data_IF_018953906286
#
_entry.id   IF_018953906286
#
_cell.length_a   1.000
_cell.length_b   1.000
_cell.length_c   1.000
_cell.angle_alpha   90.00
_cell.angle_beta   90.00
_cell.angle_gamma   90.00
#
_symmetry.space_group_name_H-M   'P 1'
#
loop_
_entity.id
_entity.type
_entity.pdbx_description
1 polymer ?
#
# COMPACT_ATOMS: atom_id res chain seq x y z
N UNK A 1 3.71 -28.00 6.64
CA UNK A 1 3.90 -26.87 6.16
C UNK A 1 3.31 -27.66 4.37
N UNK A 2 3.90 -28.22 3.79
CA UNK A 2 3.31 -28.56 2.83
C UNK A 2 1.91 -28.94 2.58
N UNK A 3 1.40 -29.85 3.93
CA UNK A 3 0.03 -29.74 3.54
C UNK A 3 -0.67 -28.39 3.49
N UNK A 4 -0.31 -27.32 4.69
CA UNK A 4 -0.39 -25.85 4.21
C UNK A 4 -0.82 -25.52 2.94
N UNK A 5 0.88 -25.59 2.28
CA UNK A 5 0.76 -25.04 0.45
C UNK A 5 -0.32 -25.93 -0.23
N UNK A 6 -0.89 -26.61 -0.29
CA UNK A 6 -1.34 -27.64 -0.23
C UNK A 6 -2.98 -27.78 -0.40
N UNK A 7 -3.08 -26.76 0.23
CA UNK A 7 -4.01 -26.64 1.12
C UNK A 7 -4.71 -24.87 0.71
N UNK A 8 -3.70 -23.88 0.18
CA UNK A 8 -3.47 -22.72 -0.26
C UNK A 8 -3.63 -22.53 -2.43
N UNK A 9 -4.75 -22.33 -2.21
CA UNK A 9 -4.77 -22.07 -3.89
C UNK A 9 -3.51 -21.11 -4.58
N UNK A 10 -3.61 -20.15 -4.08
CA UNK A 10 -2.73 -19.14 -4.83
C UNK A 10 -0.74 -19.91 -4.46
N UNK A 11 -0.76 -20.56 -3.83
CA UNK A 11 1.02 -20.93 -3.34
C UNK A 11 0.96 -22.13 -4.18
N UNK A 12 2.40 -22.77 -4.99
CA UNK A 12 2.68 -23.60 -5.49
C UNK A 12 3.85 -23.90 -5.02
N UNK A 13 4.40 -25.45 -4.30
CA UNK A 13 5.43 -25.69 -3.74
C UNK A 13 6.45 -25.94 -4.90
N UNK A 14 7.37 -25.06 -4.34
CA UNK A 14 8.80 -25.38 -5.80
C UNK A 14 9.38 -26.42 -5.26
N UNK A 15 9.99 -26.34 -4.19
CA UNK A 15 11.19 -26.93 -3.55
C UNK A 15 11.01 -27.22 -1.75
N UNK A 16 11.54 -28.11 -1.54
CA UNK A 16 11.58 -28.58 0.07
C UNK A 16 13.20 -29.00 0.60
N UNK A 17 13.74 -28.18 1.44
CA UNK A 17 15.33 -28.73 1.71
C UNK A 17 15.15 -28.41 2.66
N UNK A 18 15.97 -28.85 3.82
CA UNK A 18 16.38 -28.47 5.72
C UNK A 18 17.44 -28.31 5.95
N UNK A 19 18.39 -28.03 5.01
CA UNK A 19 19.93 -27.17 5.33
C UNK A 19 19.31 -25.79 3.99
N UNK A 20 20.33 -24.95 4.90
CA UNK A 20 21.00 -23.65 4.20
C UNK A 20 21.56 -23.31 2.78
N UNK A 21 22.52 -24.29 2.53
CA UNK A 21 23.11 -24.32 1.66
C UNK A 21 22.99 -24.77 0.07
N UNK A 22 21.77 -25.86 0.70
CA UNK A 22 20.34 -26.48 -0.51
C UNK A 22 19.62 -25.29 -0.71
N UNK A 23 18.97 -24.87 0.32
CA UNK A 23 18.23 -23.77 0.00
C UNK A 23 18.92 -22.72 -0.84
N UNK A 24 20.28 -21.93 -0.38
CA UNK A 24 20.62 -20.66 -1.12
C UNK A 24 20.93 -21.33 -2.81
N UNK A 25 21.32 -22.31 -3.26
CA UNK A 25 21.26 -22.99 -4.45
C UNK A 25 19.84 -22.89 -5.34
N UNK A 26 19.14 -23.78 -4.36
CA UNK A 26 17.53 -24.08 -5.03
C UNK A 26 16.56 -22.29 -4.76
N UNK A 27 16.99 -21.59 -4.03
CA UNK A 27 16.34 -19.91 -4.10
C UNK A 27 16.65 -19.31 -5.12
N UNK A 28 18.31 -19.72 -5.59
CA UNK A 28 18.99 -19.14 -7.25
C UNK A 28 18.39 -19.61 -8.34
N UNK A 29 18.08 -20.79 -8.27
CA UNK A 29 17.89 -21.57 -9.48
C UNK A 29 16.18 -21.69 -9.73
N UNK A 30 15.28 -21.56 -8.90
CA UNK A 30 14.02 -21.81 -8.82
C UNK A 30 13.19 -20.25 -8.81
N UNK A 31 14.23 -19.27 -8.25
CA UNK A 31 13.81 -17.87 -7.74
C UNK A 31 11.94 -17.73 -7.55
N UNK A 32 11.89 -18.62 -6.10
CA UNK A 32 10.51 -18.31 -5.67
C UNK A 32 10.37 -17.11 -5.28
N UNK A 33 9.04 -16.70 -5.07
CA UNK A 33 8.14 -15.48 -4.87
C UNK A 33 8.12 -15.19 -3.31
N UNK A 34 8.35 -16.31 -2.47
CA UNK A 34 8.40 -16.75 -1.06
C UNK A 34 9.08 -17.71 -0.16
N UNK A 35 9.62 -17.58 0.56
CA UNK A 35 10.18 -18.49 1.46
C UNK A 35 9.62 -18.74 2.47
N UNK A 36 9.34 -19.55 2.86
CA UNK A 36 9.52 -20.12 4.61
C UNK A 36 10.30 -20.56 5.32
N UNK A 37 11.05 -19.66 6.09
CA UNK A 37 12.32 -20.43 6.73
C UNK A 37 12.81 -20.34 8.12
N UNK A 38 12.80 -21.33 8.36
CA UNK A 38 12.90 -21.69 10.09
C UNK A 38 14.78 -21.31 10.10
N UNK A 39 14.09 -20.40 11.29
CA UNK A 39 15.19 -19.48 12.19
C UNK A 39 16.25 -20.72 12.48
N UNK A 40 15.93 -21.60 12.91
CA UNK A 40 16.70 -22.69 14.29
C UNK A 40 16.83 -23.44 13.21
N UNK A 41 17.90 -23.99 12.28
CA UNK A 41 18.75 -24.71 11.48
C UNK A 41 20.22 -24.99 11.63
N UNK A 42 20.85 -26.50 11.54
CA UNK A 42 21.52 -26.22 11.96
C UNK A 42 23.55 -26.08 10.91
N UNK A 43 24.13 -25.28 10.82
CA UNK A 43 25.13 -24.94 10.59
C UNK A 43 24.95 -22.89 10.13
N UNK A 44 23.92 -22.63 9.89
CA UNK A 44 23.35 -21.40 9.34
C UNK A 44 22.19 -21.62 9.54
N UNK A 45 22.22 -20.28 10.52
CA UNK A 45 20.45 -20.19 10.84
C UNK A 45 20.16 -19.67 10.11
N UNK A 46 18.10 -19.86 9.92
CA UNK A 46 17.35 -18.98 8.90
C UNK A 46 17.71 -16.95 8.66
N UNK A 47 18.30 -16.36 9.90
CA UNK A 47 18.46 -15.31 10.58
C UNK A 47 19.53 -14.70 9.23
N UNK A 48 20.90 -15.60 9.36
CA UNK A 48 22.00 -15.52 8.89
C UNK A 48 21.85 -15.78 7.11
N UNK A 49 20.88 -16.74 6.68
CA UNK A 49 20.90 -17.41 5.14
C UNK A 49 19.92 -15.86 5.26
N UNK A 50 19.00 -15.51 5.54
CA UNK A 50 18.54 -14.38 5.02
C UNK A 50 19.43 -13.00 4.89
N UNK A 51 20.12 -12.71 5.40
CA UNK A 51 21.67 -11.52 5.45
C UNK A 51 21.78 -11.94 3.95
N UNK A 52 22.35 -13.33 4.25
CA UNK A 52 23.22 -13.63 2.44
C UNK A 52 22.50 -13.35 1.74
N UNK A 53 21.26 -13.78 1.80
CA UNK A 53 19.97 -13.43 0.71
C UNK A 53 20.32 -12.15 -0.06
N UNK A 54 20.13 -11.18 1.03
CA UNK A 54 20.15 -9.67 0.66
C UNK A 54 21.18 -9.09 0.44
N UNK A 55 22.24 -9.09 0.36
CA UNK A 55 23.81 -9.30 0.13
C UNK A 55 24.38 -9.13 -1.12
N UNK A 56 22.83 -10.36 -2.26
CA UNK A 56 23.34 -10.86 -3.30
C UNK A 56 22.60 -9.97 -4.43
N UNK A 57 22.91 -9.82 -5.52
CA UNK A 57 22.63 -9.00 -6.71
C UNK A 57 20.94 -9.91 -7.39
N UNK A 58 20.05 -9.10 -7.10
CA UNK A 58 18.76 -9.96 -7.51
C UNK A 58 17.44 -9.66 -7.10
N UNK A 59 16.37 -10.51 -7.82
CA UNK A 59 15.05 -9.92 -6.58
C UNK A 59 15.29 -11.02 -5.45
N UNK A 60 15.15 -10.44 -4.15
CA UNK A 60 14.60 -10.96 -3.18
C UNK A 60 13.64 -11.52 -2.51
N UNK A 61 13.45 -13.16 -2.78
CA UNK A 61 12.09 -13.68 -2.15
C UNK A 61 11.50 -13.26 -1.14
N UNK A 62 10.19 -12.78 -0.48
CA UNK A 62 9.95 -12.44 0.39
C UNK A 62 10.10 -13.84 1.75
N UNK A 63 10.18 -13.25 2.55
CA UNK A 63 10.91 -14.13 3.71
C UNK A 63 9.35 -14.21 4.68
N UNK A 64 8.94 -15.53 5.27
CA UNK A 64 8.70 -15.34 6.30
C UNK A 64 9.26 -16.44 6.95
N UNK A 65 9.24 -15.93 8.70
CA UNK A 65 10.30 -17.08 9.48
C UNK A 65 9.09 -17.81 9.94
N UNK A 66 9.69 -19.01 10.68
CA UNK A 66 9.06 -20.22 11.23
C UNK A 66 10.13 -20.09 12.42
N UNK A 67 9.65 -20.60 13.77
CA UNK A 67 10.55 -20.41 14.98
C UNK A 67 9.76 -21.05 15.72
N UNK A 68 10.09 -22.08 17.00
CA UNK A 68 10.02 -22.82 17.92
C UNK A 68 10.12 -21.39 19.00
N UNK A 69 10.88 -20.63 18.96
CA UNK A 69 10.67 -19.43 20.20
C UNK A 69 11.03 -18.19 19.58
N UNK A 70 10.09 -17.71 20.85
CA UNK A 70 9.41 -16.24 20.60
C UNK A 70 10.20 -15.11 20.72
N UNK A 71 11.64 -15.09 21.09
CA UNK A 71 12.61 -14.41 21.37
C UNK A 71 13.20 -13.63 20.01
N UNK A 72 12.78 -14.02 18.91
CA UNK A 72 13.26 -13.78 17.62
C UNK A 72 12.47 -12.94 16.68
N UNK A 73 10.85 -12.52 17.21
CA UNK A 73 10.33 -11.44 16.75
C UNK A 73 10.66 -10.27 16.66
N UNK A 74 11.57 -10.09 17.36
CA UNK A 74 12.08 -8.14 18.15
C UNK A 74 13.85 -8.09 17.40
N UNK A 75 14.27 -9.50 16.85
CA UNK A 75 15.84 -9.21 15.56
C UNK A 75 14.51 -9.38 14.15
N UNK A 76 13.73 -9.54 13.83
CA UNK A 76 13.59 -9.49 12.84
C UNK A 76 13.21 -8.39 11.99
N UNK A 77 13.38 -7.13 12.70
CA UNK A 77 13.49 -5.64 12.11
C UNK A 77 14.87 -5.85 11.13
N UNK A 78 15.81 -6.64 11.63
CA UNK A 78 16.84 -6.60 10.82
C UNK A 78 16.78 -7.14 9.13
N UNK A 79 16.22 -8.15 9.26
CA UNK A 79 16.15 -8.84 7.88
C UNK A 79 15.00 -8.39 6.92
N UNK A 80 14.39 -7.47 7.21
CA UNK A 80 13.07 -7.49 6.36
C UNK A 80 12.01 -8.76 5.81
N UNK A 81 11.71 -9.12 6.75
CA UNK A 81 10.97 -10.27 6.82
C UNK A 81 9.16 -9.95 6.85
N UNK A 82 8.82 -10.75 6.17
CA UNK A 82 7.11 -10.06 6.09
C UNK A 82 6.22 -10.55 7.50
N UNK A 83 6.90 -11.75 8.02
CA UNK A 83 5.80 -12.41 9.09
C UNK A 83 6.87 -13.33 9.68
N UNK A 84 6.00 -13.92 11.19
CA UNK A 84 6.55 -14.51 11.86
C UNK A 84 5.89 -15.44 12.20
N UNK A 85 6.24 -16.93 11.89
CA UNK A 85 5.06 -18.31 12.54
C UNK A 85 5.63 -18.88 13.67
N UNK A 86 4.94 -18.58 15.18
CA UNK A 86 5.63 -19.68 15.84
C UNK A 86 5.16 -20.94 15.95
N UNK A 87 5.99 -22.10 16.36
CA UNK A 87 5.58 -23.44 15.93
C UNK A 87 5.44 -23.52 17.57
N UNK A 88 3.91 -24.66 17.29
CA UNK A 88 3.14 -24.72 16.57
C UNK A 88 2.44 -23.71 16.13
N UNK A 89 2.21 -23.91 14.30
CA UNK A 89 1.00 -22.74 14.42
C UNK A 89 -0.07 -23.49 13.57
N UNK A 90 -0.98 -22.74 13.22
CA UNK A 90 -2.36 -22.69 12.87
C UNK A 90 -2.09 -22.89 11.44
N UNK A 91 -3.26 -23.65 10.62
CA UNK A 91 -3.37 -23.05 9.22
C UNK A 91 -3.96 -21.44 9.17
N UNK A 92 -4.66 -21.17 9.77
CA UNK A 92 -5.13 -19.82 9.88
C UNK A 92 -4.00 -18.84 10.40
N UNK A 93 -3.08 -18.77 11.33
CA UNK A 93 -2.18 -18.21 11.53
C UNK A 93 -0.61 -18.51 9.72
N UNK A 94 -1.15 -19.18 9.16
CA UNK A 94 -0.02 -19.57 8.09
C UNK A 94 -0.77 -18.80 7.30
N UNK A 95 -1.88 -18.95 6.65
CA UNK A 95 -2.85 -18.62 5.58
C UNK A 95 -2.87 -16.69 5.80
N UNK A 96 -3.07 -16.65 6.75
CA UNK A 96 -2.40 -14.92 7.13
C UNK A 96 -1.38 -14.47 6.45
N UNK A 97 -0.34 -14.86 7.00
CA UNK A 97 1.07 -14.65 6.82
C UNK A 97 1.32 -14.63 5.32
N UNK A 98 0.61 -15.91 4.62
CA UNK A 98 1.00 -15.59 2.73
C UNK A 98 -0.08 -15.01 2.57
N UNK A 99 -0.92 -14.50 2.82
CA UNK A 99 -2.01 -13.44 2.49
C UNK A 99 -1.13 -12.27 2.32
N UNK A 100 -0.63 -11.71 3.81
CA UNK A 100 -0.08 -10.45 3.82
C UNK A 100 1.43 -10.50 2.24
N UNK A 101 1.82 -11.52 2.04
CA UNK A 101 2.73 -12.11 0.92
C UNK A 101 2.14 -11.71 -0.19
N UNK A 102 0.84 -12.21 -0.46
CA UNK A 102 0.03 -11.88 -1.52
C UNK A 102 -0.03 -10.68 -1.96
N UNK A 103 -0.68 -9.86 -0.78
CA UNK A 103 -0.97 -8.29 -1.36
C UNK A 103 -0.16 -7.58 -1.48
N UNK A 104 0.98 -7.72 -0.80
CA UNK A 104 2.54 -6.64 -1.25
C UNK A 104 3.16 -7.91 -2.65
N UNK A 105 2.86 -8.48 -3.16
CA UNK A 105 2.45 -9.00 -4.81
C UNK A 105 1.54 -7.81 -5.74
N UNK A 106 0.25 -8.30 -4.88
CA UNK A 106 -0.58 -7.80 -5.78
C UNK A 106 -0.25 -6.24 -5.56
N UNK A 107 -0.32 -5.06 -4.37
CA UNK A 107 0.22 -4.28 -4.65
C UNK A 107 1.25 -3.89 -5.13
N UNK A 108 2.69 -4.56 -5.75
CA UNK A 108 3.57 -4.18 -6.67
C UNK A 108 2.95 -4.70 -8.06
N UNK A 109 2.10 -5.50 -8.34
CA UNK A 109 1.75 -5.86 -9.87
C UNK A 109 0.89 -4.58 -10.04
N UNK A 110 -0.23 -4.13 -9.24
CA UNK A 110 -0.91 -3.15 -9.36
C UNK A 110 0.08 -1.64 -9.31
N UNK A 111 1.23 -1.92 -9.06
CA UNK A 111 1.93 -0.85 -9.41
C UNK A 111 2.21 -1.29 -11.44
N UNK A 112 2.15 -2.34 -11.37
CA UNK A 112 2.29 -2.36 -13.09
C UNK A 112 1.09 -2.41 -13.84
N UNK A 113 0.07 -3.00 -13.70
CA UNK A 113 -0.88 -2.61 -13.81
C UNK A 113 -1.79 -1.38 -12.96
N UNK A 114 -1.75 -0.52 -13.41
CA UNK A 114 -2.22 0.21 -15.29
C UNK A 114 -1.02 1.44 -15.77
N UNK A 115 -0.36 1.09 -16.51
CA UNK A 115 0.39 2.39 -16.61
C UNK A 115 -0.73 2.87 -18.13
N UNK A 116 -1.91 2.84 -18.21
CA UNK A 116 -2.75 3.45 -18.99
C UNK A 116 -2.31 5.16 -18.41
N UNK A 117 -2.22 5.73 -19.39
CA UNK A 117 -2.15 6.70 -19.65
C UNK A 117 -2.63 7.94 -19.12
N UNK A 118 -3.47 7.48 -17.71
CA UNK A 118 -4.35 8.43 -16.80
C UNK A 118 -4.32 8.17 -15.42
N UNK A 119 -2.91 7.12 -14.86
CA UNK A 119 -3.05 7.20 -13.57
C UNK A 119 -2.18 7.86 -13.19
N UNK A 120 -2.56 9.31 -13.27
CA UNK A 120 -1.91 10.82 -11.89
C UNK A 120 -1.62 10.90 -10.65
N UNK A 121 -0.79 10.64 -10.29
CA UNK A 121 0.11 10.40 -9.01
C UNK A 121 0.35 11.77 -7.98
N UNK A 122 0.94 11.62 -7.19
CA UNK A 122 1.21 12.80 -6.49
C UNK A 122 2.04 12.37 -4.94
N UNK A 123 3.19 12.54 -4.60
CA UNK A 123 3.92 12.49 -3.41
C UNK A 123 3.64 13.79 -2.24
N UNK A 124 3.09 12.95 -1.17
CA UNK A 124 2.81 13.91 0.11
C UNK A 124 4.01 13.31 1.23
N UNK A 125 4.47 14.46 1.95
CA UNK A 125 5.61 13.92 2.87
C UNK A 125 4.82 13.86 4.32
N UNK A 126 4.03 12.49 4.46
CA UNK A 126 3.62 11.92 5.89
C UNK A 126 4.84 11.87 6.45
N UNK A 127 4.71 12.24 8.19
CA UNK A 127 5.64 12.04 8.79
C UNK A 127 6.87 12.12 8.60
N UNK A 128 7.50 11.00 8.44
CA UNK A 128 9.04 10.86 7.81
C UNK A 128 9.75 10.01 6.56
N UNK A 129 8.13 10.17 5.99
CA UNK A 129 8.42 9.21 4.41
C UNK A 129 6.98 10.02 3.50
N UNK A 130 7.74 9.71 2.38
CA UNK A 130 7.15 10.31 0.94
C UNK A 130 5.95 9.10 0.68
N UNK A 131 4.91 9.57 0.71
CA UNK A 131 4.10 8.07 0.63
C UNK A 131 3.71 8.96 -1.05
N UNK A 132 3.36 7.80 -2.18
CA UNK A 132 2.75 7.93 -3.29
C UNK A 132 1.22 7.73 -3.05
N UNK A 133 0.73 9.05 -3.59
CA UNK A 133 -1.22 8.63 -3.32
C UNK A 133 -1.12 8.74 -4.85
N UNK A 134 -2.27 8.08 -5.14
CA UNK A 134 -3.05 8.11 -6.38
C UNK A 134 -3.87 8.85 -6.78
N UNK A 135 -4.52 9.74 -7.65
CA UNK A 135 -5.46 10.61 -7.55
C UNK A 135 -6.93 10.21 -7.67
N UNK A 136 -6.91 9.13 -8.46
CA UNK A 136 -8.27 8.38 -8.42
C UNK A 136 -9.22 8.32 -7.29
N UNK A 137 -7.64 7.69 -6.23
CA UNK A 137 -8.55 7.55 -4.96
C UNK A 137 -8.70 8.20 -4.25
N UNK A 138 -8.52 9.79 -4.06
CA UNK A 138 -8.91 10.90 -3.49
C UNK A 138 -10.21 11.07 -3.55
N UNK A 139 -10.84 11.18 -2.62
CA UNK A 139 -12.39 11.44 -2.33
C UNK A 139 -12.35 13.25 -2.07
N UNK A 140 -11.75 13.41 -1.62
CA UNK A 140 -11.47 15.22 -1.02
C UNK A 140 -10.52 15.13 -0.04
N UNK A 141 -10.18 16.71 -0.28
CA UNK A 141 -9.12 17.04 0.62
C UNK A 141 -9.60 17.97 1.53
N UNK A 142 -9.29 17.90 2.85
CA UNK A 142 -9.48 19.14 3.72
C UNK A 142 -8.21 19.20 4.23
N UNK A 143 -8.65 21.02 4.65
CA UNK A 143 -7.33 21.57 5.71
C UNK A 143 -7.79 21.40 7.20
N UNK A 144 -6.85 20.61 7.77
CA UNK A 144 -7.29 20.89 9.59
C UNK A 144 -6.23 21.43 10.12
N UNK A 145 -6.43 22.88 10.48
CA UNK A 145 -5.17 23.61 10.88
C UNK A 145 -3.97 24.10 10.06
N UNK A 146 -2.95 23.26 10.65
CA UNK A 146 -1.61 23.14 9.80
C UNK A 146 -1.52 22.01 9.06
N UNK A 147 -2.19 21.25 8.71
CA UNK A 147 -1.96 20.27 8.15
C UNK A 147 -2.86 19.92 7.01
N UNK A 148 -2.84 19.06 5.97
CA UNK A 148 -3.67 18.72 4.98
C UNK A 148 -4.34 17.27 5.45
N UNK A 149 -5.59 16.94 5.63
CA UNK A 149 -5.81 15.58 5.06
C UNK A 149 -6.22 14.76 4.03
N UNK A 150 -6.22 14.34 3.47
CA UNK A 150 -6.80 13.39 2.49
C UNK A 150 -7.68 11.95 2.66
N UNK A 151 -8.56 12.11 2.32
CA UNK A 151 -9.86 11.29 2.36
C UNK A 151 -9.86 10.54 1.17
N UNK A 152 -9.60 8.87 1.85
CA UNK A 152 -10.22 7.83 0.68
C UNK A 152 -11.20 7.76 0.59
N UNK A 153 -11.81 6.84 -0.32
CA UNK A 153 -13.33 6.08 -0.14
C UNK A 153 -13.08 5.19 0.29
N UNK A 154 -12.11 4.65 0.96
CA UNK A 154 -11.89 3.50 2.24
C UNK A 154 -11.48 4.18 3.57
N UNK A 155 -12.50 4.73 4.51
CA UNK A 155 -12.77 5.22 5.68
C UNK A 155 -11.31 5.60 6.40
N UNK A 156 -10.92 3.90 6.50
CA UNK A 156 -9.50 3.81 7.26
C UNK A 156 -8.47 4.45 6.73
N UNK A 157 -8.13 4.81 5.87
CA UNK A 157 -7.44 4.89 5.11
C UNK A 157 -7.31 6.23 4.92
N UNK A 158 -6.74 7.07 5.84
CA UNK A 158 -6.23 8.58 5.59
C UNK A 158 -4.94 8.99 6.03
N UNK A 159 -4.75 9.97 4.75
CA UNK A 159 -3.44 10.13 4.70
C UNK A 159 -3.26 12.28 5.34
N UNK A 160 -2.38 12.17 6.54
CA UNK A 160 -2.16 13.37 7.10
C UNK A 160 -0.95 14.04 6.39
N UNK A 161 -0.62 15.41 6.32
CA UNK A 161 0.68 16.06 5.60
C UNK A 161 0.82 17.22 5.69
N UNK A 162 2.32 17.35 6.44
CA UNK A 162 2.36 19.02 6.45
C UNK A 162 2.43 20.01 5.25
N UNK A 163 1.82 19.99 4.50
CA UNK A 163 1.25 20.93 3.77
C UNK A 163 0.54 21.92 3.52
N UNK A 164 0.40 23.25 3.18
CA UNK A 164 -0.51 23.94 2.82
C UNK A 164 -1.63 23.60 1.68
N UNK A 165 -2.95 24.03 2.10
CA UNK A 165 -3.83 23.65 1.02
C UNK A 165 -3.24 23.87 -0.22
N UNK A 166 -2.77 25.12 -0.66
CA UNK A 166 -2.68 25.99 -1.80
C UNK A 166 -1.39 25.47 -2.05
N UNK A 167 -0.70 25.24 -1.71
CA UNK A 167 0.79 24.00 -2.23
C UNK A 167 0.29 22.86 -2.85
N UNK A 168 -0.44 22.31 -1.74
CA UNK A 168 -1.16 21.01 -2.70
C UNK A 168 -2.06 21.15 -3.93
N UNK A 169 -2.89 22.42 -3.71
CA UNK A 169 -3.79 22.58 -5.10
C UNK A 169 -2.74 22.76 -6.64
N UNK A 170 -1.78 23.31 -6.13
CA UNK A 170 -0.46 23.27 -7.39
C UNK A 170 0.24 22.14 -7.84
N UNK A 171 -0.15 21.19 -7.30
CA UNK A 171 0.16 20.06 -7.51
C UNK A 171 -0.72 18.75 -7.66
N UNK A 172 -2.31 19.61 -8.01
CA UNK A 172 -3.30 18.86 -8.59
C UNK A 172 -3.48 19.22 -10.04
N UNK A 173 -4.00 18.18 -10.89
CA UNK A 173 -4.20 18.74 -12.10
C UNK A 173 -5.36 19.47 -12.32
N UNK A 174 -5.53 20.71 -12.65
CA UNK A 174 -6.57 21.63 -12.59
C UNK A 174 -8.18 21.14 -13.68
N UNK A 175 -7.84 20.40 -14.20
CA UNK A 175 -9.10 19.68 -15.24
C UNK A 175 -9.36 18.10 -14.23
N UNK A 176 -8.94 18.08 -13.09
CA UNK A 176 -9.33 16.90 -12.22
C UNK A 176 -10.19 17.40 -11.28
N UNK A 177 -9.38 18.00 -10.61
CA UNK A 177 -9.20 18.82 -9.11
C UNK A 177 -9.91 20.05 -9.17
N UNK A 178 -11.13 20.43 -8.37
CA UNK A 178 -11.16 21.86 -8.14
C UNK A 178 -11.06 22.25 -6.38
N UNK A 179 -10.63 23.54 -5.82
CA UNK A 179 -10.91 24.27 -4.64
C UNK A 179 -11.89 24.48 -4.81
N UNK A 180 -12.79 24.60 -3.85
CA UNK A 180 -14.23 24.74 -3.51
C UNK A 180 -14.88 25.71 -2.48
N UNK A 181 -13.78 25.85 -1.53
CA UNK A 181 -13.82 27.25 -0.51
C UNK A 181 -11.98 26.68 -0.11
N UNK A 182 -11.77 27.74 0.77
CA UNK A 182 -10.53 28.02 2.08
C UNK A 182 -10.18 26.94 2.15
N UNK A 183 -11.01 25.42 2.96
CA UNK A 183 -10.50 24.14 3.40
C UNK A 183 -10.83 23.04 2.75
N UNK A 184 -11.34 23.18 1.81
CA UNK A 184 -11.90 21.92 0.29
C UNK A 184 -10.87 21.89 -0.68
N UNK A 185 -10.35 21.56 -1.11
CA UNK A 185 -10.30 20.56 -2.62
C UNK A 185 -10.76 18.97 -2.92
N UNK A 186 -11.58 19.47 -4.18
CA UNK A 186 -12.47 17.79 -4.34
C UNK A 186 -11.85 17.36 -5.51
N UNK A 187 -12.31 15.82 -5.92
CA UNK A 187 -12.02 16.05 -7.06
C UNK A 187 -13.25 15.84 -7.84
N UNK A 188 -13.50 16.44 -9.19
CA UNK A 188 -14.50 16.99 -9.84
C UNK A 188 -15.34 15.69 -10.47
N UNK A 189 -15.03 14.94 -10.22
CA UNK A 189 -15.38 13.27 -10.94
C UNK A 189 -16.29 12.28 -9.69
N UNK A 190 -15.69 12.81 -8.41
CA UNK A 190 -16.33 11.92 -6.96
C UNK A 190 -18.17 12.73 -6.85
N UNK A 191 -18.06 13.91 -7.77
CA UNK A 191 -19.48 14.72 -7.40
C UNK A 191 -20.56 13.78 -7.13
N UNK A 192 -21.17 13.40 -6.36
CA UNK A 192 -22.35 12.63 -6.62
C UNK A 192 -23.70 13.74 -7.17
N UNK A 193 -23.82 14.81 -6.71
CA UNK A 193 -24.99 15.53 -6.56
C UNK A 193 -24.54 17.03 -5.90
N UNK A 194 -24.94 18.05 -6.64
CA UNK A 194 -24.72 19.70 -6.69
C UNK A 194 -25.88 20.29 -6.63
N UNK A 195 -26.18 20.98 -5.22
CA UNK A 195 -27.13 21.94 -5.00
C UNK A 195 -26.68 23.49 -5.04
N UNK A 196 -27.64 24.25 -4.69
CA UNK A 196 -27.34 25.71 -5.17
C UNK A 196 -25.95 26.15 -4.42
N UNK A 197 -25.56 25.75 -3.65
CA UNK A 197 -24.14 26.73 -3.16
C UNK A 197 -23.65 25.31 -2.59
N UNK A 198 -23.96 23.98 -2.49
CA UNK A 198 -23.14 23.03 -2.20
C UNK A 198 -23.38 21.81 -2.97
N UNK A 199 -21.99 21.00 -2.61
CA UNK A 199 -22.12 19.65 -3.14
C UNK A 199 -21.58 18.53 -2.52
N UNK A 200 -22.44 16.88 -2.75
CA UNK A 200 -22.39 16.02 -2.22
C UNK A 200 -21.32 14.84 -2.65
N UNK A 201 -20.09 14.92 -1.78
CA UNK A 201 -19.21 13.62 -2.12
C UNK A 201 -20.04 12.47 -0.83
N UNK A 202 -20.07 11.39 -1.47
CA UNK A 202 -20.93 10.26 -0.58
C UNK A 202 -21.99 10.95 0.35
N UNK A 203 -21.66 10.52 1.59
CA UNK A 203 -22.33 11.10 2.62
C UNK A 203 -21.93 12.69 3.43
N UNK A 204 -20.91 13.71 2.44
CA UNK A 204 -20.35 14.64 2.86
C UNK A 204 -20.64 15.77 2.06
N UNK A 205 -21.53 16.90 2.88
CA UNK A 205 -21.98 18.13 1.94
C UNK A 205 -20.97 19.33 2.15
N UNK A 206 -20.35 19.85 1.20
CA UNK A 206 -19.44 20.60 1.08
C UNK A 206 -19.44 22.04 0.43
N UNK A 207 -19.99 22.94 1.16
CA UNK A 207 -20.22 24.36 0.60
C UNK A 207 -18.97 24.98 -0.39
N UNK A 208 -19.76 25.55 -1.78
CA UNK A 208 -19.04 26.36 -2.03
C UNK A 208 -18.58 28.20 -1.97
N UNK A 209 -17.17 28.08 -1.91
CA UNK A 209 -16.59 29.68 -0.97
C UNK A 209 -17.18 30.51 -2.06
N UNK A 210 -17.84 31.88 -1.86
CA UNK A 210 -18.02 32.96 -2.38
C UNK A 210 -17.32 33.15 -3.74
N UNK A 211 -15.48 32.84 -3.49
CA UNK A 211 -14.67 32.99 -4.29
C UNK A 211 -15.03 32.23 -5.43
N UNK A 212 -15.13 31.08 -4.96
CA UNK A 212 -15.13 29.94 -6.08
C UNK A 212 -16.09 29.69 -6.92
N UNK A 213 -17.24 30.56 -6.55
CA UNK A 213 -18.70 30.12 -7.35
C UNK A 213 -18.88 30.41 -9.08
N UNK A 214 -18.08 31.52 -9.04
CA UNK A 214 -18.01 31.84 -10.94
C UNK A 214 -17.42 30.55 -11.20
N UNK A 215 -16.25 30.35 -11.17
CA UNK A 215 -15.51 28.85 -11.51
C UNK A 215 -16.49 27.64 -11.44
N UNK A 216 -16.65 27.46 -10.73
CA UNK A 216 -17.63 25.69 -10.10
C UNK A 216 -18.82 26.22 -11.12
N UNK A 217 -19.99 26.92 -11.19
CA UNK A 217 -20.78 27.41 -12.23
C UNK A 217 -20.38 26.83 -13.55
N UNK A 218 -18.87 27.69 -14.04
CA UNK A 218 -18.45 27.31 -15.35
C UNK A 218 -18.41 26.08 -15.82
N UNK A 219 -17.61 24.95 -14.95
CA UNK A 219 -17.50 23.68 -14.44
C UNK A 219 -18.91 23.13 -14.87
N UNK A 220 -19.74 23.61 -14.25
CA UNK A 220 -21.27 22.49 -13.59
C UNK A 220 -21.97 22.97 -15.24
N UNK A 221 -21.80 23.96 -15.88
CA UNK A 221 -22.61 24.29 -17.16
C UNK A 221 -21.91 23.71 -18.38
N UNK A 222 -20.55 23.05 -17.95
CA UNK A 222 -20.17 22.02 -18.98
C UNK A 222 -20.57 20.52 -18.78
N UNK A 223 -21.12 20.17 -17.98
CA UNK A 223 -21.66 19.19 -17.69
C UNK A 223 -22.97 19.16 -17.77
N UNK A 224 -23.85 20.48 -17.92
CA UNK A 224 -25.04 19.98 -18.45
C UNK A 224 -25.36 20.46 -19.73
N UNK A 225 -24.71 20.58 -20.65
CA UNK A 225 -24.48 20.47 -22.13
C UNK A 225 -24.21 19.37 -22.47
#
# INVERSE_FOLDING_TARGET
METFIAQTPFLQLACSCDNAVEAMSLIREQQPDIVFLDINMPNLTGMELARLLQEQPGPLPKIIFTTAYNHYAIEGYRVNAVDYLLKPFSYEEFLRAANKVLQMSEEAANQYHSVTADDEFIFLKVEYQWVRISLKDILYIESLKDYVKVHFEDAQKSVMSLISLKALEEKLPASKFMRINRSFIVPLEKINSISKNSIFINKTEITVGEQYKETFKTIVEKWLK
#
